data_IF_697333118428
#
_entry.id   IF_697333118428
#
_cell.length_a   1.000
_cell.length_b   1.000
_cell.length_c   1.000
_cell.angle_alpha   90.00
_cell.angle_beta   90.00
_cell.angle_gamma   90.00
#
_symmetry.space_group_name_H-M   'P 1'
#
loop_
_entity.id
_entity.type
_entity.pdbx_description
1 polymer ?
#
# COMPACT_ATOMS: atom_id res chain seq x y z
N UNK A 1 30.02 -63.42 -42.36
CA UNK A 1 30.51 -62.49 -42.87
C UNK A 1 29.87 -61.21 -43.91
N UNK A 2 29.83 -60.19 -44.16
CA UNK A 2 28.84 -59.01 -45.24
C UNK A 2 27.78 -58.64 -44.45
N UNK A 3 27.64 -57.69 -43.47
CA UNK A 3 26.40 -56.89 -43.86
C UNK A 3 26.21 -56.66 -44.99
N UNK A 4 24.85 -57.04 -45.72
CA UNK A 4 24.03 -55.54 -46.24
C UNK A 4 22.35 -55.07 -45.90
N UNK A 5 22.35 -54.01 -45.72
CA UNK A 5 20.78 -53.41 -45.04
C UNK A 5 20.51 -52.20 -46.06
N UNK A 6 19.24 -52.90 -46.80
CA UNK A 6 18.08 -51.77 -47.57
C UNK A 6 16.79 -52.27 -47.63
N UNK A 7 16.20 -51.73 -46.69
CA UNK A 7 14.80 -51.87 -46.65
C UNK A 7 14.25 -50.87 -47.35
N UNK A 8 12.90 -51.51 -48.18
CA UNK A 8 12.10 -51.45 -48.81
C UNK A 8 11.02 -50.67 -48.08
N UNK A 9 10.90 -49.18 -48.38
CA UNK A 9 9.06 -48.99 -47.76
C UNK A 9 9.14 -47.27 -48.31
N UNK A 10 8.29 -47.14 -49.58
CA UNK A 10 7.24 -46.42 -50.16
C UNK A 10 7.50 -45.45 -49.72
N UNK A 11 7.56 -43.96 -50.48
CA UNK A 11 7.01 -42.77 -50.90
C UNK A 11 5.44 -42.49 -50.29
N UNK A 12 4.98 -42.51 -49.27
CA UNK A 12 3.49 -41.66 -48.87
C UNK A 12 3.50 -40.31 -49.55
N UNK A 13 3.08 -39.70 -50.42
CA UNK A 13 2.69 -38.16 -51.20
C UNK A 13 1.97 -38.27 -49.43
N UNK A 14 2.23 -36.76 -48.77
CA UNK A 14 1.51 -35.82 -48.24
C UNK A 14 0.75 -34.95 -48.91
N UNK A 15 -0.52 -34.75 -48.59
CA UNK A 15 -1.16 -33.76 -49.53
C UNK A 15 -0.95 -32.59 -48.75
N UNK A 16 -0.05 -31.31 -49.36
CA UNK A 16 -0.59 -29.97 -48.78
C UNK A 16 -1.78 -29.49 -48.98
N UNK A 17 -2.75 -29.88 -47.75
CA UNK A 17 -3.74 -29.01 -47.47
C UNK A 17 -4.01 -27.50 -47.00
N UNK A 18 -3.99 -26.83 -47.67
CA UNK A 18 -4.36 -25.59 -47.38
C UNK A 18 -5.33 -25.05 -46.30
N UNK A 19 -5.46 -24.87 -45.14
CA UNK A 19 -6.54 -24.44 -44.56
C UNK A 19 -6.47 -23.26 -44.34
N UNK A 20 -7.04 -22.05 -44.31
CA UNK A 20 -6.78 -20.77 -44.52
C UNK A 20 -7.86 -21.12 -42.76
N UNK A 21 -7.35 -21.08 -41.35
CA UNK A 21 -7.82 -21.15 -40.36
C UNK A 21 -8.58 -19.37 -39.82
N UNK A 22 -9.07 -19.52 -40.34
CA UNK A 22 -10.05 -18.09 -39.58
C UNK A 22 -9.65 -17.78 -38.61
N UNK A 23 -8.35 -16.47 -38.01
CA UNK A 23 -8.29 -16.47 -36.72
C UNK A 23 -9.35 -15.40 -36.04
N UNK A 24 -10.44 -16.17 -35.18
CA UNK A 24 -11.30 -15.57 -34.18
C UNK A 24 -10.12 -14.41 -33.13
N UNK A 25 -10.32 -13.04 -33.22
CA UNK A 25 -9.48 -11.81 -32.82
C UNK A 25 -10.35 -12.06 -31.46
N UNK A 26 -10.14 -13.25 -30.19
CA UNK A 26 -10.53 -12.43 -28.93
C UNK A 26 -9.00 -12.20 -27.89
N UNK A 27 -8.87 -11.11 -28.06
CA UNK A 27 -8.08 -10.06 -27.02
C UNK A 27 -7.76 -11.11 -25.63
N UNK A 28 -7.14 -11.66 -25.43
CA UNK A 28 -6.86 -12.01 -24.33
C UNK A 28 -6.37 -10.55 -23.47
N UNK A 29 -7.37 -10.74 -22.58
CA UNK A 29 -6.95 -10.02 -21.37
C UNK A 29 -5.78 -10.72 -20.50
N UNK A 30 -5.17 -9.77 -20.41
CA UNK A 30 -3.77 -10.23 -19.50
C UNK A 30 -4.72 -10.17 -18.64
N UNK A 31 -4.44 -11.57 -17.80
CA UNK A 31 -5.01 -11.94 -16.47
C UNK A 31 -4.20 -11.24 -14.90
N UNK A 32 -4.83 -10.57 -14.89
CA UNK A 32 -4.52 -9.78 -13.13
C UNK A 32 -5.42 -10.64 -12.48
N UNK A 33 -3.70 -11.60 -11.89
CA UNK A 33 -4.01 -12.50 -11.15
C UNK A 33 -4.58 -11.92 -9.45
N UNK A 34 -5.93 -12.74 -9.43
CA UNK A 34 -7.28 -11.84 -8.63
C UNK A 34 -6.84 -12.15 -7.10
N UNK A 35 -6.21 -11.15 -6.26
CA UNK A 35 -5.87 -11.22 -4.99
C UNK A 35 -6.78 -12.05 -4.32
N UNK A 36 -5.92 -13.13 -3.44
CA UNK A 36 -6.81 -14.34 -2.71
C UNK A 36 -7.12 -13.76 -1.29
N UNK A 37 -8.11 -13.77 -1.08
CA UNK A 37 -8.39 -13.64 0.73
C UNK A 37 -7.81 -14.64 1.13
N UNK A 38 -7.20 -14.91 2.28
CA UNK A 38 -6.92 -15.79 2.93
C UNK A 38 -7.30 -15.95 4.39
N UNK A 39 -7.68 -17.13 4.74
CA UNK A 39 -8.05 -16.82 6.70
C UNK A 39 -7.03 -17.19 7.18
N UNK A 40 -7.14 -16.06 8.40
CA UNK A 40 -5.53 -16.46 9.31
C UNK A 40 -6.34 -16.35 10.87
N UNK A 41 -6.06 -17.75 11.40
CA UNK A 41 -6.44 -17.59 12.37
C UNK A 41 -6.04 -16.67 13.47
N UNK A 42 -6.66 -16.65 15.10
CA UNK A 42 -6.25 -15.87 15.20
C UNK A 42 -4.77 -15.55 16.20
N UNK A 43 -4.28 -16.74 16.37
CA UNK A 43 -2.47 -16.49 16.50
C UNK A 43 -1.62 -16.27 15.49
N UNK A 44 -2.05 -16.69 14.12
CA UNK A 44 -1.11 -16.12 13.43
C UNK A 44 -1.17 -14.72 13.27
N UNK A 45 -2.64 -14.20 13.07
CA UNK A 45 -2.48 -12.60 12.91
C UNK A 45 -2.33 -12.16 14.08
N UNK A 46 -2.25 -12.50 15.25
CA UNK A 46 -1.65 -11.29 16.24
C UNK A 46 -0.29 -11.89 16.45
N UNK A 47 0.58 -12.72 15.63
CA UNK A 47 1.91 -12.94 15.76
C UNK A 47 2.12 -12.21 14.28
N UNK A 48 1.38 -12.17 13.37
CA UNK A 48 2.10 -10.84 12.22
C UNK A 48 1.82 -9.35 12.44
N UNK A 49 0.60 -9.23 13.16
CA UNK A 49 0.25 -7.52 13.28
C UNK A 49 0.79 -7.18 14.90
N UNK A 50 1.60 -8.12 15.33
CA UNK A 50 2.58 -7.90 16.87
C UNK A 50 4.10 -7.50 16.11
N UNK A 51 4.47 -7.76 14.99
CA UNK A 51 5.68 -7.36 14.23
C UNK A 51 5.66 -6.10 13.40
N UNK A 52 6.31 -5.16 13.51
CA UNK A 52 5.95 -3.77 12.90
C UNK A 52 4.48 -3.21 13.06
N UNK A 53 4.64 -1.93 12.42
CA UNK A 53 2.95 -1.82 11.86
C UNK A 53 2.42 -2.94 10.84
N UNK A 54 0.97 -2.97 11.14
CA UNK A 54 0.15 -3.96 10.32
C UNK A 54 -0.94 -3.04 9.86
N UNK A 55 -1.49 -3.24 8.70
CA UNK A 55 -2.94 -2.57 8.84
C UNK A 55 -4.03 -3.88 8.82
N UNK A 56 -4.49 -3.74 10.51
CA UNK A 56 -5.62 -4.49 11.02
C UNK A 56 -6.43 -3.57 11.25
N UNK A 57 -7.75 -3.97 10.84
CA UNK A 57 -8.69 -3.26 10.53
C UNK A 57 -9.92 -4.17 11.04
N UNK A 58 -10.74 -3.52 12.47
CA UNK A 58 -11.87 -4.19 13.16
C UNK A 58 -13.30 -3.44 12.31
N UNK A 59 -14.37 -3.85 11.38
CA UNK A 59 -14.89 -3.91 10.46
C UNK A 59 -16.52 -3.90 11.48
N UNK A 60 -16.38 -3.58 12.46
CA UNK A 60 -17.32 -3.49 13.45
C UNK A 60 -18.03 -1.68 13.56
N UNK A 61 -19.06 -1.87 14.14
CA UNK A 61 -19.68 -0.22 14.57
C UNK A 61 -18.46 0.11 15.65
N UNK A 62 -18.60 1.39 15.83
CA UNK A 62 -17.86 1.88 16.53
C UNK A 62 -18.28 1.57 18.16
N UNK A 63 -19.58 1.75 18.67
CA UNK A 63 -20.41 0.46 19.84
C UNK A 63 -19.38 -1.01 20.03
N UNK A 64 -19.75 -1.27 19.14
CA UNK A 64 -19.21 -2.69 19.20
C UNK A 64 -17.47 -2.83 19.27
N UNK A 65 -17.10 -2.17 18.38
CA UNK A 65 -15.54 -2.11 18.81
C UNK A 65 -14.99 -1.24 20.81
N UNK A 66 -15.64 -0.44 20.50
CA UNK A 66 -15.34 0.04 22.24
C UNK A 66 -15.79 -1.23 23.39
N UNK A 67 -16.84 -1.77 23.43
CA UNK A 67 -16.91 -2.93 24.12
C UNK A 67 -15.90 -3.93 24.62
N UNK A 68 -15.10 -3.75 23.48
CA UNK A 68 -13.73 -4.83 23.58
C UNK A 68 -13.74 -4.77 21.92
N UNK A 69 -12.25 -4.75 21.64
CA UNK A 69 -11.63 -4.97 20.22
C UNK A 69 -10.09 -5.86 20.34
N UNK A 70 -10.13 -6.05 19.22
CA UNK A 70 -8.41 -7.17 19.27
C UNK A 70 -7.57 -5.75 19.06
N UNK A 71 -6.39 -5.80 20.37
CA UNK A 71 -5.41 -5.09 20.31
C UNK A 71 -4.72 -4.48 18.98
N UNK A 72 -4.07 -3.12 19.08
CA UNK A 72 -3.88 -2.62 17.51
C UNK A 72 -4.98 -2.90 16.64
N UNK A 73 -6.16 -2.98 16.62
CA UNK A 73 -6.96 -3.15 15.44
C UNK A 73 -7.79 -1.32 15.38
N UNK A 74 -7.32 -0.96 14.17
CA UNK A 74 -8.06 0.34 13.84
C UNK A 74 -9.88 -0.17 13.65
N UNK A 75 -10.57 0.78 14.18
CA UNK A 75 -11.84 0.80 13.77
C UNK A 75 -12.44 1.59 12.24
N UNK A 76 -12.20 1.05 10.85
CA UNK A 76 -13.24 1.20 10.10
C UNK A 76 -14.03 0.53 9.58
N UNK A 77 -15.66 1.00 9.84
CA UNK A 77 -16.86 0.39 9.74
C UNK A 77 -17.13 -0.49 8.90
N UNK A 78 -17.72 -0.90 8.32
CA UNK A 78 -17.71 -1.61 7.03
C UNK A 78 -19.18 -0.96 6.19
N UNK A 79 -19.66 0.23 6.80
CA UNK A 79 -20.53 1.13 5.82
C UNK A 79 -20.30 1.85 5.58
N UNK A 80 -18.47 2.58 6.10
CA UNK A 80 -17.78 3.61 6.00
C UNK A 80 -16.76 3.04 5.15
N UNK A 81 -16.17 1.70 4.95
CA UNK A 81 -15.10 1.55 4.16
C UNK A 81 -14.80 1.80 3.38
N UNK A 82 -15.55 1.90 2.15
CA UNK A 82 -15.47 2.88 1.10
C UNK A 82 -14.77 4.08 0.90
N UNK A 83 -15.04 4.82 1.37
CA UNK A 83 -14.69 5.92 2.06
C UNK A 83 -12.81 6.38 2.74
N UNK A 84 -12.67 5.07 2.96
CA UNK A 84 -11.38 4.79 3.88
C UNK A 84 -10.50 3.96 2.99
N UNK A 85 -10.48 3.68 1.73
CA UNK A 85 -9.47 3.30 1.11
C UNK A 85 -7.92 3.89 1.09
N UNK A 86 -8.36 5.35 1.25
CA UNK A 86 -7.22 6.17 0.88
C UNK A 86 -6.58 6.00 2.67
N UNK A 87 -6.73 5.24 3.23
CA UNK A 87 -5.69 4.66 4.79
C UNK A 87 -5.17 3.85 4.56
N UNK A 88 -5.46 3.02 3.56
CA UNK A 88 -4.56 1.50 3.90
C UNK A 88 -4.28 1.32 2.23
N UNK A 89 -2.85 0.54 2.35
CA UNK A 89 -1.92 0.53 1.49
C UNK A 89 -2.25 -0.85 0.77
N UNK A 90 -2.73 -0.96 -0.75
CA UNK A 90 -3.14 -1.37 -1.59
C UNK A 90 -2.46 -2.67 -1.77
N UNK A 91 -0.83 -1.95 -1.53
CA UNK A 91 -0.24 -3.50 -1.59
C UNK A 91 0.82 -4.08 -0.64
N UNK A 92 -0.11 -3.71 0.47
CA UNK A 92 -0.02 -4.31 1.51
C UNK A 92 -0.57 -5.27 2.40
N UNK A 93 -0.30 -6.40 3.50
CA UNK A 93 -1.30 -6.97 4.00
C UNK A 93 -2.22 -6.10 4.85
N UNK A 94 -3.75 -6.45 4.62
CA UNK A 94 -4.60 -5.93 5.37
C UNK A 94 -5.56 -6.88 6.28
N UNK A 95 -5.29 -7.16 7.72
CA UNK A 95 -5.55 -8.18 8.45
C UNK A 95 -7.09 -7.43 9.02
N UNK A 96 -8.05 -8.56 8.86
CA UNK A 96 -9.64 -7.94 8.63
C UNK A 96 -9.94 -8.62 9.80
N UNK A 97 -11.02 -7.61 10.89
CA UNK A 97 -11.66 -8.33 12.12
C UNK A 97 -13.23 -8.61 11.93
N UNK A 98 -14.15 -8.84 11.97
CA UNK A 98 -15.19 -8.21 12.68
C UNK A 98 -15.81 -9.25 14.15
N UNK A 99 -16.76 -9.26 14.47
CA UNK A 99 -17.33 -10.60 15.37
C UNK A 99 -17.00 -11.55 15.38
N UNK A 100 -17.59 -12.24 13.91
CA UNK A 100 -17.44 -13.50 13.76
C UNK A 100 -16.96 -14.20 12.92
N UNK A 101 -16.66 -12.91 11.67
CA UNK A 101 -15.67 -13.60 10.47
C UNK A 101 -16.55 -13.29 9.56
N UNK A 102 -17.36 -13.27 9.29
CA UNK A 102 -18.84 -12.92 8.54
C UNK A 102 -18.58 -11.63 7.66
N UNK A 103 -19.00 -10.63 8.51
CA UNK A 103 -18.50 -8.98 8.11
C UNK A 103 -17.15 -8.63 7.64
N UNK A 104 -16.29 -9.10 7.97
CA UNK A 104 -14.53 -9.33 7.90
C UNK A 104 -14.70 -9.87 6.04
N UNK A 105 -14.93 -10.93 6.27
CA UNK A 105 -15.37 -11.48 4.61
C UNK A 105 -15.59 -10.45 3.60
N UNK A 106 -17.15 -10.00 4.03
CA UNK A 106 -17.65 -8.71 3.21
C UNK A 106 -16.46 -7.58 3.34
N UNK A 107 -16.28 -6.78 3.85
CA UNK A 107 -14.96 -6.26 3.84
C UNK A 107 -13.66 -6.73 2.53
N UNK A 108 -13.13 -7.70 2.93
CA UNK A 108 -12.28 -8.29 2.48
C UNK A 108 -12.70 -8.48 0.41
N UNK A 109 -13.58 -8.69 0.51
CA UNK A 109 -14.21 -8.81 -0.76
C UNK A 109 -14.40 -7.48 -1.60
N UNK A 110 -15.16 -6.18 -0.88
CA UNK A 110 -14.79 -5.01 -1.10
C UNK A 110 -13.65 -4.54 -1.68
N UNK A 111 -12.35 -4.62 -0.72
CA UNK A 111 -11.01 -4.50 -0.45
C UNK A 111 -10.40 -5.00 -1.94
N UNK A 112 -11.08 -6.41 -2.32
CA UNK A 112 -10.30 -7.02 -3.29
C UNK A 112 -11.06 -6.77 -4.50
N UNK A 113 -12.01 -6.16 -4.61
CA UNK A 113 -12.45 -5.21 -5.87
C UNK A 113 -11.98 -3.67 -5.86
N UNK A 114 -11.84 -3.20 -4.78
CA UNK A 114 -11.40 -1.89 -5.07
C UNK A 114 -9.82 -2.59 -5.32
N UNK A 115 -8.68 -3.32 -5.34
CA UNK A 115 -7.48 -3.71 -6.14
C UNK A 115 -6.53 -4.10 -4.72
N UNK A 116 -6.81 -3.88 -3.85
CA UNK A 116 -6.31 -4.81 -2.62
C UNK A 116 -5.99 -6.16 -2.84
N UNK A 117 -4.23 -6.16 -2.72
CA UNK A 117 -3.56 -7.41 -2.99
C UNK A 117 -3.76 -8.27 -1.90
N UNK A 118 -3.67 -8.16 -0.83
CA UNK A 118 -3.49 -9.00 0.12
C UNK A 118 -3.76 -8.85 1.41
N UNK A 119 -5.17 -9.68 1.32
CA UNK A 119 -5.98 -9.55 1.95
C UNK A 119 -6.22 -10.97 3.45
N UNK A 120 -5.97 -10.63 4.25
CA UNK A 120 -6.51 -11.82 5.64
C UNK A 120 -7.71 -11.62 6.45
N UNK A 121 -8.46 -12.11 6.11
CA UNK A 121 -9.71 -12.88 7.10
C UNK A 121 -9.63 -13.05 8.14
N UNK A 122 -9.65 -13.04 9.37
CA UNK A 122 -9.67 -13.01 10.79
C UNK A 122 -10.26 -14.02 11.34
N UNK A 123 -10.53 -15.77 11.33
CA UNK A 123 -11.29 -16.18 11.30
C UNK A 123 -11.94 -16.43 12.64
N UNK A 124 -13.28 -17.01 12.97
CA UNK A 124 -13.61 -16.73 13.62
C UNK A 124 -13.75 -15.61 14.71
N UNK A 125 -13.77 -14.18 14.04
CA UNK A 125 -13.46 -12.81 14.88
C UNK A 125 -13.32 -12.87 15.56
N UNK A 126 -13.61 -11.88 16.77
CA UNK A 126 -13.15 -11.19 18.09
C UNK A 126 -13.71 -12.56 19.03
N UNK A 127 -14.70 -13.02 18.67
CA UNK A 127 -14.75 -14.18 19.52
C UNK A 127 -13.96 -15.31 19.64
N UNK A 128 -13.48 -15.88 18.53
CA UNK A 128 -12.22 -16.65 18.25
C UNK A 128 -10.66 -15.78 18.88
N UNK A 129 -10.71 -14.36 19.14
CA UNK A 129 -9.70 -13.55 19.49
C UNK A 129 -9.94 -13.62 20.68
N UNK A 130 -10.50 -13.38 21.53
CA UNK A 130 -10.89 -13.24 23.15
C UNK A 130 -11.11 -14.86 23.35
N UNK A 131 -11.73 -15.98 22.61
CA UNK A 131 -11.32 -17.48 23.49
C UNK A 131 -10.00 -17.79 23.24
N UNK A 132 -8.97 -16.89 22.20
CA UNK A 132 -7.91 -17.56 22.14
C UNK A 132 -6.59 -17.19 23.38
N UNK A 133 -7.46 -16.20 23.93
CA UNK A 133 -7.03 -15.18 25.40
C UNK A 133 -5.60 -14.41 24.90
N UNK A 134 -5.89 -13.69 23.76
CA UNK A 134 -5.18 -12.83 22.96
C UNK A 134 -5.58 -11.34 23.66
N UNK A 135 -5.14 -10.42 23.27
CA UNK A 135 -5.09 -8.99 24.09
C UNK A 135 -6.23 -8.28 23.27
N UNK A 136 -6.66 -7.81 24.08
CA UNK A 136 -7.85 -7.00 23.89
C UNK A 136 -7.90 -5.60 24.35
N UNK A 137 -8.22 -4.52 23.76
CA UNK A 137 -8.68 -3.18 24.04
C UNK A 137 -9.82 -2.74 24.04
N UNK A 138 -10.68 -1.60 24.98
CA UNK A 138 -11.80 -1.44 24.94
C UNK A 138 -11.59 0.44 25.05
N UNK A 139 -12.50 1.20 24.01
CA UNK A 139 -12.67 2.47 23.84
C UNK A 139 -12.55 3.09 22.79
N UNK A 140 -12.71 4.07 21.75
CA UNK A 140 -12.78 4.60 20.52
C UNK A 140 -11.80 4.01 20.28
N UNK A 141 -11.42 4.43 18.54
CA UNK A 141 -10.23 3.73 18.04
C UNK A 141 -8.91 4.46 18.59
N UNK A 142 -7.47 3.45 18.76
CA UNK A 142 -6.52 3.82 19.36
C UNK A 142 -5.76 5.10 19.59
N UNK A 143 -6.59 6.10 20.49
CA UNK A 143 -5.87 6.87 21.44
C UNK A 143 -5.36 5.97 22.43
N UNK A 144 -3.39 5.12 22.07
CA UNK A 144 -3.13 4.62 23.27
C UNK A 144 -2.77 5.48 24.33
N UNK A 145 -3.36 4.88 25.31
CA UNK A 145 -3.17 5.78 26.65
C UNK A 145 -2.28 6.72 26.89
N UNK A 146 -2.99 8.29 26.88
CA UNK A 146 -2.59 9.39 27.51
C UNK A 146 -0.84 9.06 28.27
N UNK A 147 0.12 9.26 27.20
CA UNK A 147 1.18 9.75 28.02
C UNK A 147 1.52 11.27 27.88
N UNK A 148 0.54 11.94 28.57
CA UNK A 148 0.59 13.51 28.75
C UNK A 148 2.36 14.05 29.08
N UNK A 149 3.19 13.33 28.66
CA UNK A 149 4.22 13.97 28.64
C UNK A 149 5.08 14.87 27.70
N UNK A 150 4.95 15.78 27.47
CA UNK A 150 5.72 16.72 26.36
C UNK A 150 6.59 16.05 25.78
N UNK A 151 7.28 15.79 24.89
CA UNK A 151 8.51 14.90 23.80
C UNK A 151 9.71 15.96 23.91
N UNK A 152 10.70 14.71 24.31
CA UNK A 152 11.59 15.47 23.79
C UNK A 152 12.07 16.49 23.45
N UNK A 153 12.68 17.88 23.00
CA UNK A 153 12.69 18.44 21.73
C UNK A 153 13.43 17.89 20.38
N UNK A 154 14.02 16.81 20.39
CA UNK A 154 14.46 16.33 19.17
C UNK A 154 13.61 15.37 18.82
N UNK A 155 12.84 14.60 19.30
CA UNK A 155 11.55 14.12 18.85
C UNK A 155 10.29 14.93 17.79
N UNK A 156 10.30 16.10 19.23
CA UNK A 156 9.30 17.01 18.69
C UNK A 156 9.55 17.14 17.10
N UNK A 157 11.34 17.91 16.83
CA UNK A 157 11.42 18.34 15.56
C UNK A 157 11.08 17.00 14.70
N UNK A 158 11.66 15.99 15.07
CA UNK A 158 11.29 14.76 14.08
C UNK A 158 10.41 14.36 13.68
N UNK A 159 8.90 14.63 14.52
CA UNK A 159 7.71 14.47 13.85
C UNK A 159 7.25 15.96 13.23
N UNK A 160 7.86 16.86 13.76
CA UNK A 160 7.71 18.20 12.28
C UNK A 160 7.99 17.83 11.14
N UNK A 161 9.70 17.84 11.38
CA UNK A 161 10.29 17.08 10.22
C UNK A 161 9.51 15.97 9.07
N UNK A 162 9.14 15.15 9.57
CA UNK A 162 7.81 14.05 9.13
C UNK A 162 7.08 14.82 8.23
N UNK A 163 6.32 15.34 8.94
CA UNK A 163 5.17 16.07 8.74
C UNK A 163 5.55 16.86 7.73
N UNK A 164 6.60 17.42 7.29
CA UNK A 164 7.00 18.72 6.48
C UNK A 164 7.40 17.90 5.38
N UNK A 165 8.47 16.95 5.37
CA UNK A 165 8.90 15.96 4.17
C UNK A 165 7.31 15.49 3.42
N UNK A 166 6.53 14.87 4.45
CA UNK A 166 5.04 14.44 3.39
C UNK A 166 4.12 15.33 2.63
N UNK A 167 4.56 16.75 3.37
CA UNK A 167 3.59 17.55 2.30
C UNK A 167 4.28 18.05 1.37
N UNK A 168 5.85 18.03 1.70
CA UNK A 168 6.78 18.76 0.28
C UNK A 168 6.87 17.47 -0.72
N UNK A 169 6.63 15.98 -0.14
CA UNK A 169 6.61 15.16 -0.83
C UNK A 169 5.20 15.37 -2.28
N UNK A 170 3.94 15.67 -1.30
CA UNK A 170 2.31 15.91 -1.96
C UNK A 170 2.55 17.21 -2.61
N UNK A 171 3.14 18.22 -2.82
CA UNK A 171 3.18 19.32 -3.32
C UNK A 171 4.12 19.43 -4.22
N UNK A 172 5.11 18.69 -4.26
CA UNK A 172 5.79 18.07 -5.42
C UNK A 172 5.78 17.41 -6.62
N UNK A 173 4.55 16.14 -6.13
CA UNK A 173 4.22 15.49 -7.19
C UNK A 173 2.88 15.96 -7.74
N UNK A 174 2.37 16.83 -6.85
CA UNK A 174 0.74 17.57 -7.45
C UNK A 174 1.93 18.82 -9.20
N UNK A 175 2.96 19.32 -8.86
CA UNK A 175 3.18 20.07 -9.10
C UNK A 175 4.02 19.60 -10.49
N UNK A 176 4.47 18.12 -10.36
CA UNK A 176 4.75 17.40 -11.67
C UNK A 176 3.25 16.34 -12.08
N UNK A 177 2.63 16.52 -11.78
CA UNK A 177 1.09 16.00 -12.57
C UNK A 177 0.72 16.98 -12.98
N UNK A 178 0.65 18.58 -12.35
CA UNK A 178 0.46 19.59 -13.21
C UNK A 178 1.12 19.53 -14.93
N UNK A 179 2.24 19.43 -14.71
CA UNK A 179 2.58 19.09 -16.33
C UNK A 179 2.98 17.97 -16.97
N UNK A 180 2.73 16.89 -15.97
CA UNK A 180 2.85 15.45 -16.61
C UNK A 180 1.39 14.71 -16.28
N UNK A 181 0.63 15.10 -16.84
CA UNK A 181 -0.91 14.90 -16.23
C UNK A 181 -0.73 13.12 -16.28
N UNK A 182 -1.82 12.49 -15.57
CA UNK A 182 -1.63 11.19 -15.27
C UNK A 182 -0.19 10.24 -15.54
N UNK A 183 0.95 10.68 -15.25
CA UNK A 183 2.20 10.39 -15.13
C UNK A 183 2.48 9.50 -13.91
N UNK A 184 2.50 7.78 -13.88
CA UNK A 184 3.41 7.12 -13.24
C UNK A 184 4.60 7.09 -12.68
N UNK A 185 4.92 7.16 -11.22
CA UNK A 185 4.28 6.75 -9.98
C UNK A 185 3.67 8.02 -9.44
N UNK A 186 3.41 8.96 -9.80
CA UNK A 186 3.10 10.51 -9.30
C UNK A 186 1.54 9.88 -8.65
N UNK A 187 0.88 9.72 -9.73
CA UNK A 187 -0.33 9.82 -9.40
C UNK A 187 -0.88 8.89 -8.31
N UNK A 188 -0.03 7.70 -8.54
CA UNK A 188 -0.85 6.46 -6.98
C UNK A 188 0.04 6.51 -6.00
N UNK A 189 1.30 7.43 -5.99
CA UNK A 189 2.22 7.69 -4.65
C UNK A 189 1.46 9.00 -3.50
N UNK A 190 1.05 9.94 -4.47
CA UNK A 190 0.61 10.97 -3.75
C UNK A 190 -0.86 11.19 -2.99
N UNK A 191 -1.68 9.95 -3.37
CA UNK A 191 -2.49 9.25 -2.17
C UNK A 191 -2.25 9.07 -1.06
N UNK A 192 -0.88 7.98 -1.23
CA UNK A 192 -0.13 7.62 -0.25
C UNK A 192 0.25 8.61 0.70
N UNK A 193 1.01 9.31 0.30
CA UNK A 193 1.49 10.73 0.80
C UNK A 193 0.77 11.11 1.72
N UNK A 194 -0.63 11.60 1.49
CA UNK A 194 -1.01 12.14 2.23
C UNK A 194 -2.04 11.79 3.66
N UNK A 195 -2.00 9.88 3.12
CA UNK A 195 -2.37 9.22 4.15
C UNK A 195 -1.17 8.84 5.25
N UNK A 196 0.08 9.14 4.72
CA UNK A 196 1.11 9.45 5.54
C UNK A 196 0.73 10.77 6.95
N UNK A 197 0.24 12.00 5.80
CA UNK A 197 -0.55 12.64 6.94
C UNK A 197 -1.01 12.56 7.79
N UNK A 198 -2.12 11.98 7.45
CA UNK A 198 -3.16 11.27 8.28
C UNK A 198 -2.96 10.53 9.31
N UNK A 199 -1.50 9.69 9.47
CA UNK A 199 -1.54 8.76 10.55
C UNK A 199 -0.07 9.77 11.82
N UNK A 200 0.52 10.55 10.73
CA UNK A 200 1.02 11.50 11.91
C UNK A 200 0.19 12.63 12.97
N UNK A 201 -0.68 13.45 12.13
CA UNK A 201 -1.78 14.09 12.36
C UNK A 201 -2.42 13.58 14.06
N UNK A 202 -2.49 12.76 14.31
CA UNK A 202 -2.89 12.22 15.83
C UNK A 202 -2.10 12.29 16.56
N UNK A 203 -0.99 11.94 16.27
CA UNK A 203 0.32 12.28 17.25
C UNK A 203 0.82 13.49 17.90
N UNK A 204 0.37 14.67 16.93
CA UNK A 204 0.62 16.09 17.15
C UNK A 204 -0.50 15.89 18.46
N UNK A 205 -1.73 15.73 18.38
CA UNK A 205 -2.78 16.20 19.19
C UNK A 205 -2.80 15.14 20.33
N UNK A 206 -2.26 14.14 20.42
CA UNK A 206 -1.35 13.27 21.83
C UNK A 206 -0.34 14.41 21.98
N UNK A 207 0.53 14.20 21.88
CA UNK A 207 1.76 15.22 22.27
C UNK A 207 1.40 16.68 22.33
N UNK A 208 0.25 16.97 22.07
CA UNK A 208 0.28 18.43 22.33
C UNK A 208 0.98 19.45 21.48
N UNK A 209 1.49 18.81 20.66
CA UNK A 209 2.54 19.70 19.21
C UNK A 209 1.92 20.19 18.26
N UNK A 210 1.74 21.76 18.22
CA UNK A 210 1.15 22.60 17.41
C UNK A 210 1.71 21.84 16.08
N UNK A 211 0.70 21.66 15.20
CA UNK A 211 0.55 21.08 13.75
C UNK A 211 0.77 22.76 12.86
N UNK A 212 1.77 22.52 12.09
CA UNK A 212 2.03 23.92 11.10
C UNK A 212 1.22 24.25 10.54
N UNK A 213 0.97 25.14 9.71
CA UNK A 213 0.52 25.59 8.53
C UNK A 213 1.00 24.73 7.89
N UNK A 214 0.61 24.36 6.48
CA UNK A 214 0.97 24.01 5.19
C UNK A 214 1.21 25.22 4.07
N UNK A 215 2.59 25.22 3.70
CA UNK A 215 2.98 26.43 3.14
C UNK A 215 3.20 26.43 1.69
N UNK A 216 3.46 24.98 1.64
CA UNK A 216 3.97 24.45 0.23
C UNK A 216 2.87 24.67 -0.82
N UNK A 217 3.49 25.06 -1.75
CA UNK A 217 2.31 25.78 -2.58
C UNK A 217 2.81 24.98 -4.39
N UNK A 218 2.36 24.02 -4.89
CA UNK A 218 2.36 23.19 -6.21
C UNK A 218 3.06 24.20 -7.36
N UNK A 219 2.76 25.14 -7.51
CA UNK A 219 2.80 26.35 -8.52
C UNK A 219 4.33 27.50 -8.66
N UNK A 220 5.05 26.72 -7.11
CA UNK A 220 6.27 27.35 -7.18
C UNK A 220 7.33 26.35 -7.18
N UNK A 221 7.05 25.17 -7.50
CA UNK A 221 7.96 23.38 -7.23
C UNK A 221 8.46 23.79 -8.95
N UNK A 222 9.79 23.99 -8.58
CA UNK A 222 10.54 23.78 -10.16
C UNK A 222 10.22 22.52 -10.44
N UNK A 223 9.53 21.99 -11.34
CA UNK A 223 9.57 20.85 -12.16
C UNK A 223 10.40 20.26 -12.93
N UNK A 224 11.31 19.18 -13.43
CA UNK A 224 12.44 18.86 -14.54
C UNK A 224 11.42 19.27 -15.41
N UNK A 225 11.99 19.28 -16.83
CA UNK A 225 11.76 19.74 -18.29
C UNK A 225 11.53 18.17 -18.70
N UNK A 226 11.90 17.18 -18.29
CA UNK A 226 11.53 15.56 -18.75
C UNK A 226 10.72 15.03 -17.89
N UNK A 227 10.07 13.54 -18.14
CA UNK A 227 9.88 12.91 -16.86
C UNK A 227 10.44 12.30 -16.25
N UNK A 228 11.55 11.54 -17.26
CA UNK A 228 12.16 10.49 -16.61
C UNK A 228 13.36 11.29 -15.60
N UNK A 229 13.66 12.42 -16.03
CA UNK A 229 14.57 13.05 -14.82
C UNK A 229 13.03 13.69 -13.67
N UNK A 230 12.33 14.21 -13.77
CA UNK A 230 11.14 13.69 -12.29
C UNK A 230 11.31 13.05 -11.93
N UNK A 231 11.39 11.57 -12.73
CA UNK A 231 11.81 10.16 -11.73
C UNK A 231 12.85 10.12 -11.18
N UNK A 232 13.84 10.23 -11.41
CA UNK A 232 15.12 10.41 -10.38
C UNK A 232 15.00 11.41 -9.59
N UNK A 233 14.32 12.35 -9.97
CA UNK A 233 13.92 13.34 -8.52
C UNK A 233 13.49 12.49 -7.49
N UNK A 234 12.13 11.61 -7.72
CA UNK A 234 11.23 10.69 -6.99
C UNK A 234 12.26 10.42 -6.31
N UNK A 235 13.20 9.33 -7.06
CA UNK A 235 14.03 8.29 -6.64
C UNK A 235 14.91 9.10 -5.64
N UNK A 236 15.63 10.49 -5.49
CA UNK A 236 16.23 10.52 -5.05
C UNK A 236 15.53 10.81 -3.51
N UNK A 237 14.26 11.80 -3.66
CA UNK A 237 13.61 12.07 -2.29
C UNK A 237 13.30 10.24 -1.47
N UNK A 238 12.80 9.41 -2.41
CA UNK A 238 12.66 7.96 -1.45
C UNK A 238 14.23 7.42 -0.59
N UNK A 239 15.08 8.20 -1.32
CA UNK A 239 16.38 7.61 -0.56
C UNK A 239 16.74 8.49 0.76
N UNK A 240 16.44 10.06 0.55
CA UNK A 240 16.42 11.36 1.83
C UNK A 240 15.58 10.72 2.76
N UNK A 241 14.42 10.06 1.91
CA UNK A 241 13.21 9.66 3.40
C UNK A 241 13.75 8.65 4.06
N UNK A 242 13.61 7.61 3.39
CA UNK A 242 14.12 6.46 4.10
C UNK A 242 15.68 6.86 5.18
N UNK A 243 16.80 7.27 4.46
CA UNK A 243 17.36 7.85 5.83
C UNK A 243 17.16 8.68 6.67
N UNK A 244 16.14 9.89 6.18
CA UNK A 244 15.35 10.81 7.50
C UNK A 244 15.09 9.80 8.43
N UNK A 245 14.04 8.68 8.21
CA UNK A 245 13.18 7.96 9.19
C UNK A 245 14.87 7.06 10.01
N UNK A 246 15.70 6.36 9.08
CA UNK A 246 16.98 5.47 9.77
C UNK A 246 17.40 6.43 10.99
N UNK A 247 17.53 7.77 10.82
CA UNK A 247 18.31 9.09 11.84
C UNK A 247 17.11 9.18 13.16
N UNK A 248 15.96 9.01 12.77
CA UNK A 248 15.00 9.23 13.73
C UNK A 248 14.38 8.02 14.67
N UNK A 249 14.28 6.79 13.68
CA UNK A 249 14.10 5.65 14.63
C UNK A 249 15.23 5.66 15.71
N UNK A 250 16.30 5.55 15.55
CA UNK A 250 17.50 6.03 16.42
C UNK A 250 17.53 6.68 17.77
N UNK A 251 16.61 7.14 17.73
CA UNK A 251 16.77 8.11 18.94
C UNK A 251 15.24 8.60 19.68
N UNK A 252 13.94 8.25 18.83
CA UNK A 252 12.54 8.67 19.27
C UNK A 252 12.68 7.26 20.28
N UNK A 253 11.89 7.23 21.30
CA UNK A 253 11.44 6.09 22.51
C UNK A 253 10.10 6.02 22.69
N UNK A 254 9.22 7.01 22.12
CA UNK A 254 7.29 6.73 22.02
C UNK A 254 7.40 5.52 20.76
N UNK A 255 6.60 4.47 21.73
CA UNK A 255 6.49 3.54 20.62
C UNK A 255 5.92 3.81 19.48
N UNK A 256 4.44 4.71 20.03
CA UNK A 256 3.70 4.83 18.96
C UNK A 256 4.48 5.83 17.75
N UNK A 257 5.30 6.88 17.86
CA UNK A 257 5.75 7.25 16.70
C UNK A 257 6.80 6.44 16.33
N UNK A 258 7.45 5.42 17.08
CA UNK A 258 8.55 4.91 16.28
C UNK A 258 7.31 3.97 15.26
N UNK A 259 5.80 3.01 15.50
CA UNK A 259 5.20 2.58 14.64
C UNK A 259 4.80 3.24 13.58
N UNK A 260 4.53 4.45 13.69
CA UNK A 260 4.26 5.02 12.73
C UNK A 260 5.47 5.67 11.70
N UNK A 261 6.58 6.41 12.33
CA UNK A 261 7.90 6.60 11.54
C UNK A 261 8.06 5.17 10.26
N UNK A 262 8.40 4.13 11.23
CA UNK A 262 8.22 2.64 10.74
C UNK A 262 7.80 2.31 9.33
N UNK A 263 6.25 2.36 9.23
CA UNK A 263 5.48 2.44 8.61
C UNK A 263 5.45 3.39 7.06
N UNK A 264 5.48 4.59 7.39
CA UNK A 264 6.32 5.57 6.57
C UNK A 264 7.65 5.13 6.01
N UNK A 265 8.21 4.87 6.40
CA UNK A 265 9.96 4.13 6.20
C UNK A 265 9.36 2.79 5.33
N UNK A 266 8.86 2.10 5.83
CA UNK A 266 8.63 0.67 4.81
C UNK A 266 7.62 1.14 3.14
N UNK A 267 7.10 2.30 3.57
CA UNK A 267 6.58 2.71 2.20
C UNK A 267 7.24 2.79 1.12
N UNK A 268 8.29 4.01 1.51
CA UNK A 268 9.13 4.70 1.07
C UNK A 268 9.97 3.39 0.13
N UNK A 269 10.69 2.67 1.29
CA UNK A 269 11.78 1.43 0.62
C UNK A 269 11.15 0.07 -0.30
N UNK A 270 9.53 0.11 0.10
CA UNK A 270 9.10 -1.24 -0.34
C UNK A 270 8.00 -1.28 -0.99
N UNK A 271 7.91 0.01 -1.40
CA UNK A 271 6.76 0.39 -2.36
C UNK A 271 7.27 1.82 -3.27
N UNK A 272 7.36 2.90 -2.98
CA UNK A 272 7.43 4.09 -3.52
C UNK A 272 9.09 3.93 -4.20
N UNK A 273 10.41 4.01 -3.83
CA UNK A 273 11.72 3.87 -4.10
C UNK A 273 11.37 2.81 -5.59
N UNK A 274 10.96 1.24 -5.08
CA UNK A 274 10.66 0.48 -6.38
C UNK A 274 10.39 1.41 -7.49
N UNK A 275 8.97 1.57 -7.46
CA UNK A 275 8.17 2.37 -8.53
C UNK A 275 8.89 3.72 -8.95
N UNK A 276 9.49 4.48 -8.63
CA UNK A 276 10.20 5.70 -9.26
C UNK A 276 11.41 4.97 -10.07
N UNK A 277 11.88 4.14 -9.57
CA UNK A 277 13.21 3.40 -10.11
C UNK A 277 13.21 2.71 -11.67
N UNK A 278 11.91 2.22 -11.54
CA UNK A 278 11.23 1.54 -12.84
C UNK A 278 10.90 2.74 -13.14
N UNK A 279 10.40 3.92 -13.03
CA UNK A 279 10.23 4.85 -13.86
C UNK A 279 11.07 5.94 -14.58
N UNK A 280 12.08 5.97 -13.54
CA UNK A 280 13.84 6.65 -14.21
C UNK A 280 14.45 5.41 -15.15
N UNK A 281 14.24 4.43 -14.94
CA UNK A 281 14.92 3.35 -16.47
C UNK A 281 13.63 3.64 -17.47
N UNK A 282 13.25 4.46 -17.75
CA UNK A 282 12.23 4.03 -19.10
C UNK A 282 11.10 3.07 -19.04
N UNK A 283 11.10 2.46 -17.75
CA UNK A 283 10.33 0.97 -17.79
C UNK A 283 8.73 1.56 -17.75
N UNK A 284 8.30 2.31 -18.60
CA UNK A 284 6.94 2.86 -18.72
C UNK A 284 6.46 2.09 -19.78
N UNK A 285 5.86 1.49 -20.08
CA UNK A 285 5.06 0.29 -21.57
C UNK A 285 4.58 1.17 -22.28
N UNK A 286 5.02 1.61 -23.80
CA UNK A 286 4.95 2.39 -24.23
C UNK A 286 3.09 1.79 -24.82
N UNK A 287 2.80 2.87 -24.33
CA UNK A 287 1.02 2.94 -25.09
C UNK A 287 1.34 4.40 -26.05
N UNK A 288 2.15 4.01 -27.14
CA UNK A 288 2.35 4.59 -28.77
C UNK A 288 1.10 5.27 -29.26
N UNK A 289 -0.10 6.17 -28.64
CA UNK A 289 -1.31 7.04 -29.05
C UNK A 289 -0.24 7.18 -30.74
N UNK A 290 -0.80 6.00 -31.50
CA UNK A 290 -0.94 6.78 -32.93
C UNK A 290 -1.63 7.38 -32.86
N UNK A 291 -1.37 8.83 -33.66
CA UNK A 291 -2.66 9.35 -33.67
C UNK A 291 -2.88 9.13 -35.32
N UNK A 292 -4.06 9.48 -35.61
CA UNK A 292 -4.88 9.38 -37.03
C UNK A 292 -4.98 10.64 -37.43
N UNK A 293 -4.25 10.84 -38.26
CA UNK A 293 -4.39 11.89 -39.59
C UNK A 293 -6.17 12.34 -40.05
N UNK A 294 -6.89 13.44 -39.70
CA UNK A 294 -7.70 14.03 -40.25
C UNK A 294 -8.27 13.19 -41.14
#
# INVERSE_FOLDING_TARGET
>A
MMKYLVVLSIALVMFVGCQSASTKNTVAGVPNAAAEIKEGSPREVQQAVSKAYSQFIDVRTPEEYATGHAARAENIPLDTLSASFDKLEKNEPVYIICETGNRSNQAASILKDAGFKNLVNVSGGTVAWKAAGLPIETGSPHTPASSSGKLDPRTQEALLSALADERLAQATYQAVLNRFPGARPFINIIEAEKNHESFLLPLFAKYGVAVPRNENDPAKIDVPADLTEACRVGVKAENENIALYDRFLAFVKEPDIKEVFTRLQSASRENHLPAFTRCSEGGMGGGRGKGRPV
#
